data_IF_151138801076
#
_entry.id   IF_151138801076
#
_cell.length_a   1.000
_cell.length_b   1.000
_cell.length_c   1.000
_cell.angle_alpha   90.00
_cell.angle_beta   90.00
_cell.angle_gamma   90.00
#
_symmetry.space_group_name_H-M   'P 1'
#
loop_
_entity.id
_entity.type
_entity.pdbx_description
1 polymer ?
#
# COMPACT_ATOMS: atom_id res chain seq x y z
N UNK A 1 -9.64 -2.68 -9.05
CA UNK A 1 -9.12 -1.10 -8.57
C UNK A 1 -8.60 -0.36 -9.89
N UNK A 2 -7.42 -0.12 -9.43
CA UNK A 2 -6.31 0.77 -10.29
C UNK A 2 -6.64 0.78 -11.90
N UNK A 3 -6.65 0.25 -12.39
CA UNK A 3 -7.05 0.23 -13.52
C UNK A 3 -8.61 0.49 -14.06
N UNK A 4 -9.76 0.36 -13.33
CA UNK A 4 -10.70 1.18 -13.06
C UNK A 4 -10.94 2.59 -12.99
N UNK A 5 -9.82 3.06 -11.92
CA UNK A 5 -9.05 4.43 -11.36
C UNK A 5 -8.70 5.46 -12.70
N UNK A 6 -7.82 4.68 -13.55
CA UNK A 6 -7.16 4.72 -14.84
C UNK A 6 -7.93 5.28 -15.41
N UNK A 7 -9.13 4.73 -15.74
CA UNK A 7 -10.26 4.65 -16.74
C UNK A 7 -11.48 5.73 -16.43
N UNK A 8 -11.55 6.06 -15.10
CA UNK A 8 -12.91 6.79 -14.54
C UNK A 8 -13.76 6.25 -14.42
N UNK A 9 -13.99 4.99 -14.55
CA UNK A 9 -14.49 4.27 -13.94
C UNK A 9 -14.83 3.38 -12.46
N UNK A 10 -14.79 4.20 -11.50
CA UNK A 10 -13.89 3.87 -10.31
C UNK A 10 -15.76 3.36 -9.99
N UNK A 11 -17.03 4.21 -9.92
CA UNK A 11 -18.15 3.28 -9.51
C UNK A 11 -18.31 2.11 -9.58
N UNK A 12 -17.38 1.00 -10.78
CA UNK A 12 -17.33 -0.12 -10.55
C UNK A 12 -16.56 -1.24 -9.40
N UNK A 13 -16.39 -0.47 -8.84
CA UNK A 13 -15.71 -0.73 -7.77
C UNK A 13 -16.45 -1.08 -6.93
N UNK A 14 -17.75 -0.12 -6.55
CA UNK A 14 -18.68 0.08 -5.34
C UNK A 14 -19.21 -1.59 -5.21
N UNK A 15 -19.12 -1.99 -3.95
CA UNK A 15 -19.67 -3.43 -3.53
C UNK A 15 -21.05 -3.48 -4.13
N UNK A 16 -21.71 -4.80 -5.11
CA UNK A 16 -23.27 -4.26 -5.41
C UNK A 16 -24.28 -4.21 -4.21
N UNK A 17 -24.05 -4.50 -3.43
CA UNK A 17 -24.82 -4.50 -2.07
C UNK A 17 -24.91 -2.92 -1.66
N UNK A 18 -24.24 -2.38 -1.82
CA UNK A 18 -24.01 -0.39 -1.79
C UNK A 18 -24.91 -0.20 -2.50
N UNK A 19 -24.70 -0.37 -3.63
CA UNK A 19 -25.58 0.09 -5.15
C UNK A 19 -27.15 -0.24 -4.72
N UNK A 20 -27.69 -0.99 -3.69
CA UNK A 20 -28.90 -0.95 -3.27
C UNK A 20 -29.53 -0.17 -2.33
N UNK A 21 -28.98 0.67 -1.58
CA UNK A 21 -28.90 1.43 -0.74
C UNK A 21 -28.63 2.80 -1.51
N UNK A 22 -28.36 2.97 -2.39
CA UNK A 22 -27.60 4.25 -2.97
C UNK A 22 -26.69 4.99 -2.72
N UNK A 23 -25.65 5.63 -3.28
CA UNK A 23 -24.89 6.60 -3.07
C UNK A 23 -24.56 7.31 -3.59
N UNK A 24 -23.80 8.66 -3.28
CA UNK A 24 -23.38 9.61 -4.12
C UNK A 24 -21.76 9.36 -4.54
N UNK A 25 -21.85 9.28 -5.97
CA UNK A 25 -20.95 8.89 -6.98
C UNK A 25 -19.38 9.44 -6.29
N UNK A 26 -19.56 11.17 -5.83
CA UNK A 26 -18.44 12.44 -5.26
C UNK A 26 -18.20 11.42 -4.28
N UNK A 27 -18.82 11.12 -3.49
CA UNK A 27 -18.39 10.77 -2.21
C UNK A 27 -17.59 9.07 -2.54
N UNK A 28 -18.12 8.25 -2.91
CA UNK A 28 -17.32 7.13 -3.96
C UNK A 28 -15.88 7.71 -4.61
N UNK A 29 -16.08 8.54 -5.43
CA UNK A 29 -15.12 8.88 -6.34
C UNK A 29 -13.54 9.80 -4.82
N UNK A 30 -14.07 10.08 -3.95
CA UNK A 30 -13.42 11.07 -2.78
C UNK A 30 -12.84 9.74 -2.11
N UNK A 31 -13.48 8.74 -1.85
CA UNK A 31 -12.83 7.72 -0.70
C UNK A 31 -12.12 6.72 -1.55
N UNK A 32 -11.87 6.45 -2.70
CA UNK A 32 -11.21 5.74 -3.50
C UNK A 32 -9.77 6.50 -3.79
N UNK A 33 -10.52 7.93 -3.71
CA UNK A 33 -8.89 8.77 -3.83
C UNK A 33 -8.56 9.15 -2.59
N UNK A 34 -8.80 8.93 -1.69
CA UNK A 34 -8.16 8.90 -0.11
C UNK A 34 -7.54 7.41 -0.02
N UNK A 35 -8.30 6.39 -0.30
CA UNK A 35 -7.48 5.47 -0.03
C UNK A 35 -6.52 5.26 -1.22
N UNK A 36 -6.35 5.39 -2.22
CA UNK A 36 -4.64 5.46 -2.87
C UNK A 36 -3.91 6.28 -2.32
N UNK A 37 -4.40 7.29 -1.59
CA UNK A 37 -3.42 8.15 -1.43
C UNK A 37 -2.64 7.16 0.35
N UNK A 38 -3.68 6.56 0.66
CA UNK A 38 -3.23 5.95 1.85
C UNK A 38 -2.46 4.85 1.68
N UNK A 39 -2.28 4.41 0.30
CA UNK A 39 -1.73 3.15 -0.33
C UNK A 39 -0.18 3.45 -1.13
N UNK A 40 -0.19 5.00 -0.99
CA UNK A 40 1.26 5.60 -1.11
C UNK A 40 2.42 4.25 -1.19
N UNK A 41 3.40 4.35 -2.23
CA UNK A 41 4.85 3.19 -1.84
C UNK A 41 5.70 3.92 -1.18
N UNK A 42 5.67 5.34 -1.24
CA UNK A 42 6.22 5.95 -0.25
C UNK A 42 5.78 6.05 1.36
N UNK A 43 6.50 6.09 2.47
CA UNK A 43 5.53 6.42 3.62
C UNK A 43 5.10 8.12 3.69
N UNK A 44 6.62 8.66 3.56
CA UNK A 44 5.96 10.26 3.32
C UNK A 44 5.26 10.85 2.75
N UNK A 45 4.66 10.29 1.11
CA UNK A 45 3.37 10.24 0.28
C UNK A 45 2.25 9.93 1.21
N UNK A 46 2.25 9.54 1.83
CA UNK A 46 0.70 8.79 2.87
C UNK A 46 0.40 10.22 3.79
N UNK A 47 -0.68 10.35 3.52
CA UNK A 47 -1.24 11.65 4.26
C UNK A 47 -1.49 11.23 5.57
N UNK A 48 -1.21 12.22 6.72
CA UNK A 48 -1.61 11.91 8.20
C UNK A 48 -3.29 11.58 8.60
N UNK A 49 -3.05 10.82 9.42
CA UNK A 49 -4.31 11.06 10.08
C UNK A 49 -5.55 11.84 10.07
N UNK A 50 -4.96 12.80 10.60
CA UNK A 50 -6.01 13.71 10.70
C UNK A 50 -6.03 14.88 9.42
N UNK A 51 -5.69 14.40 8.53
CA UNK A 51 -5.83 14.75 7.31
C UNK A 51 -6.69 14.16 6.03
N UNK A 52 -6.72 12.67 6.84
CA UNK A 52 -7.52 11.59 6.35
C UNK A 52 -9.18 11.65 6.78
N UNK A 53 -9.29 11.83 7.67
CA UNK A 53 -10.60 11.99 8.81
C UNK A 53 -11.00 13.74 8.42
N UNK A 54 -10.23 14.82 7.96
CA UNK A 54 -10.63 15.80 7.36
C UNK A 54 -11.28 16.00 5.90
N UNK A 55 -10.27 14.85 4.86
CA UNK A 55 -11.02 14.85 3.49
C UNK A 55 -12.53 13.95 3.41
N UNK A 56 -12.14 12.63 4.91
CA UNK A 56 -14.00 12.00 4.61
C UNK A 56 -15.14 12.94 5.53
N UNK A 57 -14.61 13.86 6.43
CA UNK A 57 -15.55 14.43 7.30
C UNK A 57 -15.94 15.75 6.50
N UNK A 58 -14.87 16.90 5.77
CA UNK A 58 -15.35 17.94 6.02
C UNK A 58 -15.28 18.52 4.12
N UNK A 59 -15.79 17.88 3.80
CA UNK A 59 -16.01 18.02 1.89
C UNK A 59 -14.45 19.01 1.47
N UNK A 60 -13.77 19.04 1.81
CA UNK A 60 -12.21 19.36 1.50
C UNK A 60 -11.94 18.48 0.14
N UNK A 61 -11.92 20.18 -0.74
CA UNK A 61 -11.33 19.85 -2.00
C UNK A 61 -9.59 18.74 -2.03
N UNK A 62 -9.42 17.82 -2.74
CA UNK A 62 -8.66 17.03 -2.59
C UNK A 62 -7.18 17.29 -3.25
N UNK A 63 -6.66 17.54 -2.55
CA UNK A 63 -5.01 18.17 -3.13
C UNK A 63 -4.20 16.24 -3.14
N UNK A 64 -4.13 16.30 -4.37
CA UNK A 64 -2.71 15.34 -5.03
C UNK A 64 -3.47 14.27 -5.78
N UNK A 65 -2.90 13.99 -6.95
CA UNK A 65 -3.31 12.70 -7.40
C UNK A 65 -2.32 11.33 -7.17
N UNK A 66 -3.24 10.22 -6.67
CA UNK A 66 -2.18 8.87 -6.47
C UNK A 66 -1.53 8.70 -7.71
N UNK A 67 -0.39 7.96 -6.83
CA UNK A 67 0.63 6.97 -7.67
C UNK A 67 0.24 5.82 -8.10
N UNK A 68 0.68 5.15 -9.25
CA UNK A 68 0.51 3.82 -9.27
C UNK A 68 0.87 3.17 -8.37
N UNK A 69 -0.04 2.32 -8.10
CA UNK A 69 1.13 1.25 -7.12
C UNK A 69 2.20 0.37 -7.48
N UNK A 70 3.58 0.38 -6.86
CA UNK A 70 4.34 0.10 -7.12
C UNK A 70 4.00 -1.71 -7.41
N UNK A 71 3.63 -2.36 -6.32
CA UNK A 71 3.27 -3.60 -7.03
C UNK A 71 2.63 -3.94 -7.88
N UNK A 72 2.13 -3.60 -8.92
CA UNK A 72 1.56 -3.48 -9.99
C UNK A 72 2.90 -3.44 -11.13
N UNK A 73 3.71 -3.48 -10.63
CA UNK A 73 5.10 -3.33 -11.78
C UNK A 73 5.77 -5.03 -11.52
N UNK A 74 5.91 -5.41 -10.19
CA UNK A 74 6.37 -6.82 -9.90
C UNK A 74 6.21 -7.81 -11.12
N UNK A 75 4.81 -7.62 -11.66
CA UNK A 75 3.75 -8.52 -12.26
C UNK A 75 4.85 -8.60 -13.87
N UNK A 76 5.81 -8.10 -14.43
CA UNK A 76 6.22 -8.36 -15.28
C UNK A 76 7.44 -8.90 -15.48
N UNK A 77 8.23 -9.82 -14.39
CA UNK A 77 9.78 -10.28 -14.26
C UNK A 77 9.22 -12.05 -13.73
N UNK A 78 8.52 -12.77 -14.06
CA UNK A 78 8.45 -14.26 -14.08
C UNK A 78 8.29 -14.81 -15.59
N UNK A 79 9.20 -14.92 -16.00
CA UNK A 79 9.31 -16.14 -16.59
C UNK A 79 10.85 -16.50 -17.09
N UNK A 80 11.77 -15.90 -16.16
CA UNK A 80 13.11 -16.90 -16.24
C UNK A 80 12.92 -17.57 -14.79
N UNK A 81 13.54 -18.61 -15.22
CA UNK A 81 13.89 -19.23 -14.22
C UNK A 81 14.75 -18.84 -13.44
N UNK A 82 14.71 -18.03 -12.04
CA UNK A 82 15.90 -17.89 -11.41
C UNK A 82 15.80 -19.13 -10.05
N UNK A 83 16.83 -20.21 -10.60
CA UNK A 83 17.57 -21.19 -9.63
C UNK A 83 17.35 -20.91 -8.37
N UNK A 84 16.61 -21.27 -7.18
CA UNK A 84 17.04 -21.58 -5.71
C UNK A 84 18.25 -21.80 -5.45
N UNK A 85 19.40 -22.28 -6.41
CA UNK A 85 20.75 -22.18 -6.27
C UNK A 85 21.23 -20.78 -6.30
N UNK A 86 21.08 -20.00 -7.11
CA UNK A 86 21.57 -19.14 -7.03
C UNK A 86 21.27 -18.36 -6.19
N UNK A 87 20.77 -17.76 -5.33
CA UNK A 87 19.94 -17.67 -3.99
C UNK A 87 21.15 -17.60 -3.06
N UNK A 88 20.94 -19.14 -2.87
CA UNK A 88 22.15 -19.62 -2.17
C UNK A 88 23.47 -18.71 -1.56
N UNK A 89 24.12 -18.99 -2.97
CA UNK A 89 25.34 -18.77 -2.95
C UNK A 89 25.44 -16.93 -2.05
N UNK A 90 24.47 -16.07 -2.55
CA UNK A 90 24.69 -14.84 -2.34
C UNK A 90 24.65 -14.45 -0.82
N UNK A 91 23.62 -15.27 -0.21
CA UNK A 91 23.47 -14.53 1.18
C UNK A 91 23.60 -15.57 1.77
N UNK A 92 25.39 -16.33 1.95
CA UNK A 92 26.17 -17.02 3.09
C UNK A 92 26.37 -15.47 3.97
N UNK A 93 25.67 -15.33 4.53
CA UNK A 93 26.16 -14.43 5.71
C UNK A 93 27.75 -15.03 6.60
N UNK A 94 28.92 -13.91 6.61
CA UNK A 94 29.63 -13.85 7.42
C UNK A 94 29.26 -13.43 9.20
N UNK A 95 28.51 -14.16 9.76
CA UNK A 95 28.36 -14.38 11.44
C UNK A 95 29.50 -14.97 12.27
N UNK A 96 30.38 -14.60 12.67
CA UNK A 96 31.35 -14.57 13.38
C UNK A 96 30.46 -13.77 14.85
N UNK A 97 29.51 -14.27 15.32
CA UNK A 97 29.28 -13.57 16.70
C UNK A 97 29.80 -14.29 17.99
N UNK A 98 30.72 -13.47 18.55
CA UNK A 98 31.06 -13.40 19.94
C UNK A 98 30.11 -12.51 20.86
N UNK A 99 29.46 -13.71 21.72
CA UNK A 99 28.47 -12.69 22.53
C UNK A 99 29.19 -12.28 23.77
N UNK A 100 29.05 -11.36 24.68
CA UNK A 100 29.36 -11.07 25.44
C UNK A 100 28.35 -11.89 26.37
N UNK A 101 29.28 -13.16 27.85
CA UNK A 101 28.06 -12.77 28.85
C UNK A 101 27.65 -12.07 29.79
N UNK A 102 26.70 -11.84 30.09
CA UNK A 102 26.09 -11.13 31.15
C UNK A 102 26.30 -11.39 32.28
N UNK A 103 26.88 -11.14 33.68
CA UNK A 103 27.55 -11.94 35.22
C UNK A 103 25.44 -12.30 35.72
N UNK A 104 25.67 -13.58 36.18
CA UNK A 104 24.77 -13.96 36.70
C UNK A 104 24.45 -13.19 38.32
N UNK A 105 23.55 -12.40 38.79
CA UNK A 105 23.23 -11.98 39.98
C UNK A 105 22.71 -13.16 40.95
N UNK A 106 23.05 -13.25 41.69
CA UNK A 106 22.58 -14.09 42.79
C UNK A 106 22.38 -13.06 44.05
N UNK A 107 20.51 -13.59 44.11
CA UNK A 107 20.42 -13.97 45.52
C UNK A 107 19.89 -15.10 45.88
#
# INVERSE_FOLDING_TARGET
AWKLYERSSVIDLVDPKLREDGFMEKDVLQVINVAFLCLQPLANLRPPMSKIVALLTCKVEMVGTPMRPAFLERRRKTDEKLSWDTISEVFSSPLHSESPSLPRQQN
#
